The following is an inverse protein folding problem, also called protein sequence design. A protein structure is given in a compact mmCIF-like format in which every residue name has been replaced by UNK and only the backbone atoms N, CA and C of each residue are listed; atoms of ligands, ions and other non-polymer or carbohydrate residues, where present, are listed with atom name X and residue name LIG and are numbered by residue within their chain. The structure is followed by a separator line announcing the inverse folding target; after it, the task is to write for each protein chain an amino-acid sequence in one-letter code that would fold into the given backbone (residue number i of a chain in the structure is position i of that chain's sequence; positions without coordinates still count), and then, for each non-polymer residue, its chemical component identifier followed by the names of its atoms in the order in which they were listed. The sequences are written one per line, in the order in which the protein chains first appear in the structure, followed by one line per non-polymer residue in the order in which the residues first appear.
data_IF_221198517188
#
_entry.id   IF_221198517188
#
_cell.length_a   1.000
_cell.length_b   1.000
_cell.length_c   1.000
_cell.angle_alpha   90.00
_cell.angle_beta   90.00
_cell.angle_gamma   90.00
#
_symmetry.space_group_name_H-M   'P 1'
#
loop_
_entity.id
_entity.type
_entity.pdbx_description
1 polymer ?
#
# COMPACT_ATOMS: atom_id res chain seq x y z
N UNK A 1 48.75 -31.30 17.57
CA UNK A 1 47.67 -32.03 16.47
C UNK A 1 46.38 -31.82 16.57
N UNK A 2 45.74 -30.48 16.26
CA UNK A 2 45.72 -30.41 15.02
C UNK A 2 45.30 -31.47 14.22
N UNK A 3 43.96 -31.77 13.71
CA UNK A 3 42.89 -30.61 13.34
C UNK A 3 41.55 -31.93 12.72
N UNK A 4 40.35 -31.48 12.95
CA UNK A 4 39.28 -29.76 12.79
C UNK A 4 38.45 -30.15 13.54
N UNK A 5 37.21 -29.33 13.79
CA UNK A 5 35.83 -29.64 13.80
C UNK A 5 35.26 -28.47 12.41
N UNK A 6 34.83 -29.33 11.60
CA UNK A 6 34.44 -28.59 10.17
C UNK A 6 32.65 -27.97 10.78
N UNK A 7 33.00 -26.91 11.64
CA UNK A 7 31.28 -26.32 11.93
C UNK A 7 30.99 -25.75 10.28
N UNK A 8 30.38 -26.74 9.45
CA UNK A 8 28.75 -26.20 8.16
C UNK A 8 27.90 -24.97 8.78
N UNK A 9 28.49 -23.86 8.98
CA UNK A 9 28.17 -22.93 8.87
C UNK A 9 27.16 -22.68 7.21
N UNK A 10 26.19 -23.32 7.17
CA UNK A 10 25.25 -22.78 6.53
C UNK A 10 24.51 -21.27 7.02
N UNK A 11 25.25 -20.29 6.45
CA UNK A 11 25.19 -19.04 6.16
C UNK A 11 23.38 -19.06 5.66
N UNK A 12 22.66 -19.01 6.06
CA UNK A 12 21.10 -18.84 6.16
C UNK A 12 21.38 -17.14 4.90
N UNK A 13 21.53 -17.46 4.16
CA UNK A 13 21.48 -16.23 3.07
C UNK A 13 20.01 -15.47 2.94
N UNK A 14 20.13 -14.03 3.64
CA UNK A 14 18.60 -13.61 4.23
C UNK A 14 18.02 -13.88 3.27
N UNK A 15 16.79 -14.92 3.64
CA UNK A 15 15.48 -15.02 2.92
C UNK A 15 14.53 -13.56 3.35
N UNK A 16 14.83 -12.67 2.23
CA UNK A 16 14.38 -11.49 2.25
C UNK A 16 12.78 -12.07 2.42
N UNK A 17 11.95 -11.39 3.70
CA UNK A 17 10.93 -11.58 3.98
C UNK A 17 9.53 -11.70 3.18
N UNK A 18 8.73 -12.71 2.83
CA UNK A 18 7.84 -12.52 1.81
C UNK A 18 7.11 -11.61 2.25
N UNK A 19 7.47 -10.60 1.35
CA UNK A 19 6.21 -9.21 1.75
C UNK A 19 5.23 -8.85 1.81
N UNK A 20 4.13 -10.15 0.70
CA UNK A 20 3.31 -10.49 0.32
C UNK A 20 2.47 -11.54 1.33
N UNK A 21 3.18 -12.25 2.58
CA UNK A 21 2.87 -13.00 3.52
C UNK A 21 2.10 -12.42 4.29
N UNK A 22 2.14 -11.51 4.78
CA UNK A 22 0.69 -10.12 5.74
C UNK A 22 -0.26 -10.57 4.80
N UNK A 23 -0.34 -10.23 3.63
CA UNK A 23 -1.72 -9.89 2.87
C UNK A 23 -2.17 -11.13 2.40
N UNK A 24 -1.38 -12.50 2.16
CA UNK A 24 -2.32 -14.11 2.25
C UNK A 24 -2.60 -14.65 3.81
N UNK A 25 -2.20 -13.78 4.88
CA UNK A 25 -2.76 -13.46 6.15
C UNK A 25 -3.84 -12.83 6.36
N UNK A 26 -4.44 -12.27 5.29
CA UNK A 26 -5.70 -11.56 5.63
C UNK A 26 -5.48 -10.16 6.68
N UNK A 27 -4.07 -9.69 6.09
CA UNK A 27 -3.90 -8.31 6.92
C UNK A 27 -3.72 -7.48 5.51
N UNK A 28 -4.52 -5.91 6.13
CA UNK A 28 -3.94 -5.01 5.00
C UNK A 28 -3.02 -3.69 5.21
N UNK A 29 -2.67 -3.35 4.83
CA UNK A 29 -1.92 -2.02 4.93
C UNK A 29 -2.42 -1.15 5.58
N UNK A 30 -2.27 -0.67 6.43
CA UNK A 30 -2.87 0.73 7.25
C UNK A 30 -1.69 1.90 7.06
N UNK A 31 -1.68 2.83 6.10
CA UNK A 31 -1.34 3.59 5.51
C UNK A 31 -1.33 5.18 6.38
N UNK A 32 -0.24 5.35 7.09
CA UNK A 32 0.36 6.60 7.95
C UNK A 32 -1.00 6.40 9.21
N UNK A 33 -0.61 5.98 9.83
CA UNK A 33 -1.47 5.02 10.59
C UNK A 33 -1.56 6.05 12.39
N UNK A 34 -3.06 6.45 12.43
CA UNK A 34 -2.65 6.94 14.03
C UNK A 34 -3.25 5.80 14.92
N UNK A 35 -2.06 5.47 15.89
CA UNK A 35 -1.85 4.08 16.63
C UNK A 35 -2.88 4.43 17.90
N UNK A 36 -2.76 5.42 17.96
CA UNK A 36 -3.82 5.75 19.48
C UNK A 36 -5.18 5.83 18.86
N UNK A 37 -5.87 6.71 17.99
CA UNK A 37 -6.81 6.20 17.48
C UNK A 37 -7.65 5.52 16.86
N UNK A 38 -6.56 4.64 16.32
CA UNK A 38 -6.87 3.30 15.50
C UNK A 38 -7.62 3.75 14.17
N UNK A 39 -6.03 4.95 13.65
CA UNK A 39 -7.09 5.13 12.20
C UNK A 39 -6.02 5.40 11.21
N UNK A 40 -6.38 5.47 9.82
CA UNK A 40 -5.55 5.44 8.88
C UNK A 40 -5.81 6.61 7.81
N UNK A 41 -5.12 7.12 6.95
CA UNK A 41 -5.70 8.01 5.95
C UNK A 41 -5.50 7.49 4.89
N UNK A 42 -5.25 6.09 4.46
CA UNK A 42 -5.51 4.93 3.47
C UNK A 42 -5.94 3.48 4.09
N UNK A 43 -6.51 2.77 3.39
CA UNK A 43 -5.90 0.98 3.59
C UNK A 43 -5.89 0.44 2.43
N UNK A 44 -5.05 -0.83 1.83
CA UNK A 44 -4.34 -1.03 1.21
C UNK A 44 -4.82 -2.92 1.33
N UNK A 45 -5.32 -3.43 0.54
CA UNK A 45 -5.65 -5.22 0.93
C UNK A 45 -5.18 -5.49 -0.48
N UNK A 46 -5.09 -6.76 -0.21
CA UNK A 46 -4.35 -7.27 -1.76
C UNK A 46 -4.90 -8.91 -1.72
N UNK A 47 -5.37 -9.07 -2.65
CA UNK A 47 -5.60 -10.71 -3.04
C UNK A 47 -4.38 -11.22 -3.88
N UNK A 48 -3.55 -12.09 -3.67
CA UNK A 48 -2.37 -12.55 -4.20
C UNK A 48 -2.54 -13.74 -4.89
N UNK A 49 -2.55 -13.72 -6.05
CA UNK A 49 -2.05 -15.53 -6.90
C UNK A 49 -1.27 -15.12 -7.98
N UNK A 50 0.00 -16.31 -7.54
CA UNK A 50 1.48 -16.50 -7.68
C UNK A 50 1.62 -15.04 -7.54
N UNK A 51 2.47 -14.76 -8.74
CA UNK A 51 3.32 -13.04 -8.76
C UNK A 51 2.72 -12.10 -9.13
N UNK A 52 1.14 -12.24 -9.19
CA UNK A 52 0.43 -11.11 -9.63
C UNK A 52 -0.43 -10.92 -8.12
N UNK A 53 -0.98 -9.62 -8.54
CA UNK A 53 -2.04 -9.23 -7.69
C UNK A 53 -3.04 -7.99 -8.01
N UNK A 54 -4.76 -8.21 -7.14
CA UNK A 54 -5.34 -7.26 -7.01
C UNK A 54 -5.08 -6.49 -5.65
N UNK A 55 -5.01 -5.34 -5.80
CA UNK A 55 -5.32 -4.37 -4.77
C UNK A 55 -6.35 -3.65 -4.83
N UNK A 56 -6.95 -3.47 -3.21
CA UNK A 56 -8.23 -2.59 -2.85
C UNK A 56 -7.77 -1.38 -2.16
N UNK A 57 -7.51 -0.37 -2.78
CA UNK A 57 -7.17 1.28 -1.92
C UNK A 57 -8.58 1.95 -1.43
N UNK A 58 -8.27 1.96 -0.14
CA UNK A 58 -9.36 3.06 0.31
C UNK A 58 -8.28 4.42 1.03
N UNK A 59 -9.41 5.17 0.42
CA UNK A 59 -8.72 6.93 0.42
C UNK A 59 -9.38 7.68 1.51
N UNK A 60 -8.75 8.29 2.68
CA UNK A 60 -9.65 9.29 3.44
C UNK A 60 -9.57 10.20 2.81
N UNK A 61 -10.28 10.90 2.33
CA UNK A 61 -10.15 12.92 1.48
C UNK A 61 -10.96 13.65 2.38
N UNK A 62 -11.81 13.66 3.26
CA UNK A 62 -12.36 14.77 4.26
C UNK A 62 -13.08 14.16 5.50
N UNK A 63 -13.19 14.62 6.43
CA UNK A 63 -13.64 14.57 7.73
C UNK A 63 -15.45 14.69 7.89
N UNK A 64 -15.60 16.00 6.98
CA UNK A 64 -17.15 16.37 7.54
C UNK A 64 -17.25 17.09 6.37
N UNK A 65 -18.28 16.93 5.45
CA UNK A 65 -18.77 15.08 5.32
C UNK A 65 -17.77 14.41 5.64
N UNK A 66 -17.63 13.20 5.72
CA UNK A 66 -16.65 12.01 5.39
C UNK A 66 -17.06 11.78 4.31
N UNK A 67 -15.67 12.05 3.38
CA UNK A 67 -15.34 11.58 2.35
C UNK A 67 -14.42 10.60 2.05
N UNK A 68 -14.78 8.96 1.23
CA UNK A 68 -13.66 8.46 1.21
C UNK A 68 -13.70 8.36 -0.56
N UNK A 69 -12.85 7.48 -0.92
CA UNK A 69 -12.62 6.80 -1.95
C UNK A 69 -12.06 5.55 -2.04
N UNK A 70 -12.83 4.36 -2.57
CA UNK A 70 -12.12 3.07 -3.19
C UNK A 70 -11.73 3.26 -4.62
N UNK A 71 -10.56 2.28 -4.95
CA UNK A 71 -9.92 2.28 -6.02
C UNK A 71 -9.17 0.71 -6.26
N UNK A 72 -9.54 0.26 -7.44
CA UNK A 72 -8.52 -0.65 -7.88
C UNK A 72 -7.56 -0.80 -8.73
N UNK A 73 -6.41 -1.70 -8.01
CA UNK A 73 -5.51 -1.63 -9.10
C UNK A 73 -5.02 -3.11 -9.51
N UNK A 74 -3.93 -3.35 -10.33
CA UNK A 74 -3.18 -4.32 -10.57
C UNK A 74 -2.07 -4.92 -10.72
N UNK A 75 -1.11 -5.30 -10.33
CA UNK A 75 0.40 -5.15 -10.44
C UNK A 75 0.83 -6.48 -10.12
N UNK A 76 2.08 -6.62 -9.76
CA UNK A 76 3.11 -7.87 -9.34
C UNK A 76 4.03 -7.55 -8.27
N UNK A 77 4.44 -8.93 -7.77
CA UNK A 77 5.47 -9.27 -6.44
C UNK A 77 6.58 -9.81 -7.37
N UNK A 78 7.50 -8.69 -7.14
CA UNK A 78 8.82 -9.29 -8.12
C UNK A 78 9.69 -8.62 -7.19
N UNK A 79 11.25 -9.47 -7.29
CA UNK A 79 12.27 -8.98 -6.12
C UNK A 79 11.92 -8.45 -5.18
N UNK A 80 10.77 -9.20 -4.43
CA UNK A 80 10.68 -8.67 -2.73
C UNK A 80 9.46 -7.32 -3.00
N UNK A 81 9.44 -6.77 -4.25
CA UNK A 81 8.51 -5.25 -4.10
C UNK A 81 7.35 -5.54 -4.65
N UNK A 82 6.02 -5.23 -4.48
CA UNK A 82 4.96 -4.77 -5.17
C UNK A 82 5.05 -3.33 -6.23
N UNK A 83 4.89 -4.13 -7.35
CA UNK A 83 5.05 -3.46 -8.86
C UNK A 83 3.79 -3.30 -9.51
N UNK A 84 3.80 -2.30 -9.88
CA UNK A 84 2.56 -1.74 -10.99
C UNK A 84 2.51 -0.52 -11.85
N UNK A 85 1.83 -0.75 -12.86
CA UNK A 85 1.64 0.35 -13.73
C UNK A 85 0.72 1.27 -13.14
N UNK A 86 0.62 2.27 -12.85
CA UNK A 86 0.20 3.34 -12.78
C UNK A 86 -0.95 4.00 -14.31
N UNK A 87 -2.23 4.15 -13.44
CA UNK A 87 -2.88 4.26 -14.93
C UNK A 87 -4.49 5.27 -14.25
N UNK A 88 -4.33 6.48 -14.66
CA UNK A 88 -5.28 7.21 -14.85
C UNK A 88 -6.68 6.86 -14.63
N UNK A 89 -6.79 5.89 -15.45
CA UNK A 89 -8.05 5.24 -15.47
C UNK A 89 -8.70 4.38 -13.94
N UNK A 90 -7.64 4.26 -13.24
CA UNK A 90 -7.80 3.63 -12.47
C UNK A 90 -8.32 4.51 -10.95
N UNK A 91 -7.97 5.54 -11.36
CA UNK A 91 -8.76 6.79 -10.51
C UNK A 91 -9.70 7.12 -10.95
N UNK A 92 -9.76 7.44 -12.27
CA UNK A 92 -11.45 7.57 -13.06
C UNK A 92 -12.13 6.46 -12.76
N UNK A 93 -12.05 5.50 -12.56
CA UNK A 93 -13.33 4.20 -12.35
C UNK A 93 -13.20 3.96 -10.79
N UNK A 94 -12.67 4.34 -10.05
CA UNK A 94 -13.12 4.31 -8.51
C UNK A 94 -14.55 4.85 -8.41
N UNK A 95 -14.58 4.53 -7.24
CA UNK A 95 -16.03 4.84 -6.10
C UNK A 95 -15.90 5.97 -5.19
N UNK A 96 -16.49 6.87 -5.57
CA UNK A 96 -16.66 8.08 -4.21
C UNK A 96 -17.56 7.83 -3.92
N UNK A 97 -17.31 7.86 -2.12
CA UNK A 97 -18.30 7.28 -1.00
C UNK A 97 -18.32 9.07 -0.33
N UNK A 98 -19.82 9.45 0.08
CA UNK A 98 -19.87 10.09 1.37
C UNK A 98 -20.83 9.66 2.19
N UNK A 99 -19.89 9.38 3.80
CA UNK A 99 -20.81 8.91 4.92
C UNK A 99 -20.94 7.38 4.23
N UNK A 100 -20.31 6.95 3.70
CA UNK A 100 -20.16 5.18 3.34
C UNK A 100 -21.27 5.37 2.29
N UNK A 101 -21.66 5.93 1.74
CA UNK A 101 -22.95 6.12 0.39
C UNK A 101 -22.36 6.88 -0.83
N UNK A 102 -22.72 6.09 -2.43
CA UNK A 102 -21.92 6.59 -3.26
C UNK A 102 -22.42 7.94 -3.52
N UNK A 103 -21.38 8.89 -3.47
CA UNK A 103 -21.44 10.44 -3.70
C UNK A 103 -22.26 10.59 -4.90
N UNK A 104 -22.80 12.02 -4.79
CA UNK A 104 -23.45 12.55 -6.18
C UNK A 104 -22.17 12.53 -7.36
N UNK A 105 -23.46 13.15 -8.55
CA UNK A 105 -22.33 12.74 -9.87
C UNK A 105 -21.13 14.44 -9.70
N UNK A 106 -21.56 15.39 -8.81
CA UNK A 106 -20.94 16.79 -8.77
C UNK A 106 -19.14 16.36 -8.31
N UNK A 107 -19.95 16.33 -7.17
CA UNK A 107 -19.04 15.46 -6.09
C UNK A 107 -18.16 14.52 -6.52
N UNK A 108 -18.68 13.37 -6.93
CA UNK A 108 -18.12 12.23 -7.66
C UNK A 108 -17.04 12.99 -9.04
N UNK A 109 -17.63 14.27 -9.79
CA UNK A 109 -16.79 14.58 -10.67
C UNK A 109 -15.38 15.57 -9.97
N UNK A 110 -15.72 16.60 -9.17
CA UNK A 110 -14.95 17.47 -8.06
C UNK A 110 -13.37 16.03 -8.31
N UNK A 111 -13.75 15.14 -7.03
CA UNK A 111 -13.13 14.32 -6.03
C UNK A 111 -12.39 13.54 -7.32
N UNK A 112 -12.93 12.77 -8.39
CA UNK A 112 -12.20 12.04 -9.19
C UNK A 112 -11.04 13.56 -9.81
N UNK A 113 -11.96 14.49 -10.39
CA UNK A 113 -10.86 15.43 -11.19
C UNK A 113 -9.10 15.80 -10.39
N UNK A 114 -9.94 16.23 -9.02
CA UNK A 114 -8.78 16.60 -8.06
C UNK A 114 -7.44 15.14 -7.73
N UNK A 115 -7.59 14.15 -7.52
CA UNK A 115 -7.33 12.71 -7.72
C UNK A 115 -6.27 12.43 -8.88
N UNK A 116 -6.72 12.89 -10.31
CA UNK A 116 -6.55 12.45 -11.41
C UNK A 116 -5.38 13.40 -11.36
N UNK A 117 -5.58 14.71 -11.20
CA UNK A 117 -4.56 16.32 -11.45
C UNK A 117 -3.32 15.60 -10.27
N UNK A 118 -3.26 14.87 -8.88
CA UNK A 118 -2.10 14.67 -8.42
C UNK A 118 -1.16 13.45 -9.10
N UNK A 119 -2.07 12.39 -9.36
CA UNK A 119 -1.46 11.38 -10.38
C UNK A 119 -1.03 11.31 -11.76
N UNK A 120 -1.54 12.73 -12.36
CA UNK A 120 -1.41 12.52 -13.58
C UNK A 120 0.51 12.52 -14.12
N UNK A 121 1.57 12.89 -13.55
CA UNK A 121 2.67 12.93 -13.42
C UNK A 121 3.22 11.39 -13.56
N UNK A 122 2.52 10.56 -12.90
CA UNK A 122 2.75 9.47 -12.65
C UNK A 122 2.25 8.43 -13.72
N UNK A 123 1.14 8.72 -14.57
CA UNK A 123 0.54 7.97 -15.52
C UNK A 123 1.03 7.26 -16.76
N UNK A 124 0.80 5.65 -16.76
CA UNK A 124 2.06 5.11 -17.79
C UNK A 124 3.23 4.61 -17.08
N UNK A 125 3.65 5.06 -16.02
CA UNK A 125 4.91 4.80 -15.00
C UNK A 125 4.76 3.33 -14.58
N UNK A 126 5.88 2.92 -14.28
CA UNK A 126 5.74 1.78 -13.19
C UNK A 126 6.48 2.41 -11.91
N UNK A 127 5.48 1.98 -10.84
CA UNK A 127 5.83 1.92 -9.61
C UNK A 127 6.44 0.99 -9.08
N UNK A 128 7.38 1.03 -7.68
CA UNK A 128 7.46 -0.45 -7.37
C UNK A 128 7.86 -0.06 -6.34
N UNK A 129 7.06 -0.59 -4.85
CA UNK A 129 7.03 -0.30 -3.58
C UNK A 129 8.01 -1.59 -2.57
N UNK A 130 8.74 -1.38 -1.97
CA UNK A 130 9.98 -1.96 -1.22
C UNK A 130 10.01 -1.55 0.40
N UNK A 131 9.02 -2.90 0.63
CA UNK A 131 8.48 -2.45 2.31
C UNK A 131 10.30 -2.94 3.29
N UNK A 132 10.53 -1.78 3.83
CA UNK A 132 11.52 -1.18 4.79
C UNK A 132 11.12 -1.61 6.35
N UNK A 133 11.85 -1.51 7.12
CA UNK A 133 11.78 -1.26 8.55
C UNK A 133 12.06 0.37 8.86
N UNK A 134 11.49 1.21 9.63
CA UNK A 134 11.19 1.96 10.15
C UNK A 134 10.98 2.14 11.26
N UNK A 135 10.94 3.49 11.74
CA UNK A 135 10.97 3.50 13.52
C UNK A 135 9.87 2.98 14.67
N UNK A 136 10.11 3.11 15.68
CA UNK A 136 8.95 2.27 16.45
C UNK A 136 7.69 0.83 16.43
N UNK A 137 8.53 0.56 15.09
CA UNK A 137 7.80 -0.83 14.41
C UNK A 137 6.96 -0.44 13.45
N UNK A 138 6.92 0.48 12.92
CA UNK A 138 6.23 0.82 11.41
C UNK A 138 7.43 0.60 10.33
N UNK A 139 6.46 0.07 9.51
CA UNK A 139 6.96 0.32 8.09
C UNK A 139 7.17 1.17 7.21
N UNK A 140 8.41 1.47 6.30
CA UNK A 140 8.42 2.05 5.47
C UNK A 140 8.02 1.87 3.83
N UNK A 141 6.93 1.92 3.30
CA UNK A 141 6.72 1.41 1.75
C UNK A 141 7.99 2.33 0.90
N UNK A 142 8.92 1.71 0.79
CA UNK A 142 9.86 2.76 -0.49
C UNK A 142 9.30 2.97 -1.46
N UNK A 143 8.84 4.27 -2.34
CA UNK A 143 8.41 3.89 -3.16
C UNK A 143 9.52 4.61 -4.40
N UNK A 144 9.83 3.38 -5.79
CA UNK A 144 10.34 3.91 -6.79
C UNK A 144 9.31 4.30 -8.08
N UNK A 145 9.86 4.83 -8.85
CA UNK A 145 9.08 5.64 -9.91
C UNK A 145 10.30 5.30 -11.08
N UNK A 146 9.45 4.70 -11.90
CA UNK A 146 10.73 4.24 -13.20
C UNK A 146 12.05 3.49 -12.69
N UNK A 147 12.09 2.88 -11.12
CA UNK A 147 13.60 3.06 -11.06
C UNK A 147 13.92 3.45 -9.84
N UNK A 148 13.75 5.23 -10.30
CA UNK A 148 14.15 5.76 -9.04
C UNK A 148 13.77 5.78 -7.68
N UNK A 149 13.95 6.16 -6.72
CA UNK A 149 13.51 5.88 -5.49
C UNK A 149 13.19 7.54 -5.31
N UNK A 150 11.47 7.94 -5.10
CA UNK A 150 10.78 8.68 -4.68
C UNK A 150 10.41 9.17 -3.12
N UNK A 151 11.76 9.51 -2.19
CA UNK A 151 11.61 9.53 -1.18
C UNK A 151 10.08 10.56 -0.45
N UNK A 152 10.00 11.62 -1.39
CA UNK A 152 8.82 12.60 -1.00
C UNK A 152 7.15 11.51 -1.27
N UNK A 153 7.09 10.40 -1.98
CA UNK A 153 6.24 9.57 -2.51
C UNK A 153 6.04 8.71 -1.21
N UNK A 154 7.00 8.25 -0.25
CA UNK A 154 7.20 7.06 0.57
C UNK A 154 6.08 7.37 1.53
N UNK A 155 5.73 6.47 2.10
CA UNK A 155 4.69 6.53 3.11
C UNK A 155 4.93 4.88 4.26
N UNK A 156 4.99 5.67 5.57
CA UNK A 156 4.81 4.62 6.56
C UNK A 156 3.41 4.36 6.58
N UNK A 157 3.51 2.81 7.27
CA UNK A 157 2.32 1.96 7.40
C UNK A 157 2.71 0.84 8.72
N UNK A 158 1.38 0.13 8.81
CA UNK A 158 1.78 -1.06 9.35
C UNK A 158 0.59 -1.86 8.96
N UNK A 159 1.01 -3.41 9.08
CA UNK A 159 0.28 -4.62 8.44
C UNK A 159 -0.64 -4.76 9.61
N UNK A 160 -2.12 -4.59 9.40
CA UNK A 160 -3.12 -4.71 10.63
C UNK A 160 -4.15 -5.86 10.15
N UNK A 161 -5.18 -6.50 10.56
CA UNK A 161 -6.27 -7.25 10.91
C UNK A 161 -7.10 -6.40 10.84
N UNK A 162 -8.44 -6.89 10.97
CA UNK A 162 -9.46 -6.28 10.76
C UNK A 162 -9.75 -6.19 12.08
N UNK A 163 -9.72 -7.82 13.09
CA UNK A 163 -9.69 -7.64 14.85
C UNK A 163 -8.92 -6.35 15.64
N UNK A 164 -8.11 -5.78 15.10
CA UNK A 164 -6.70 -4.79 15.26
C UNK A 164 -7.85 -3.42 15.69
N UNK A 165 -8.88 -3.44 14.78
CA UNK A 165 -9.68 -2.19 15.34
C UNK A 165 -9.44 -1.20 13.99
N UNK A 166 -8.44 -0.60 13.10
CA UNK A 166 -8.25 0.20 12.75
C UNK A 166 -9.92 0.33 11.18
N UNK A 167 -9.82 2.05 11.18
CA UNK A 167 -10.72 2.76 10.29
C UNK A 167 -9.82 3.34 9.44
N UNK A 168 -10.77 4.23 8.62
CA UNK A 168 -10.64 5.33 7.90
C UNK A 168 -10.54 6.66 8.85
N UNK A 169 -9.39 7.55 8.73
CA UNK A 169 -9.05 8.64 9.32
C UNK A 169 -8.52 9.38 9.99
N UNK A 170 -8.72 10.32 10.99
CA UNK A 170 -7.68 11.23 11.32
C UNK A 170 -7.08 11.07 13.41
#
# INVERSE_FOLDING_TARGET
MLLSLLLLAHAAAGQTADPAAPARAGQYQCVLPNREKKTCLGTTSYKIAGSSYEATTRLFLAPTPLITMELHTRGTVTDGKFCETVKLADFQAGTVLVNGTPADAATTTAVKSQLTAVVAALDGKTTCSAIKPAEDGLLLNELSVDGAVRADLSQKFVWVSEKDGYGLGM
#
